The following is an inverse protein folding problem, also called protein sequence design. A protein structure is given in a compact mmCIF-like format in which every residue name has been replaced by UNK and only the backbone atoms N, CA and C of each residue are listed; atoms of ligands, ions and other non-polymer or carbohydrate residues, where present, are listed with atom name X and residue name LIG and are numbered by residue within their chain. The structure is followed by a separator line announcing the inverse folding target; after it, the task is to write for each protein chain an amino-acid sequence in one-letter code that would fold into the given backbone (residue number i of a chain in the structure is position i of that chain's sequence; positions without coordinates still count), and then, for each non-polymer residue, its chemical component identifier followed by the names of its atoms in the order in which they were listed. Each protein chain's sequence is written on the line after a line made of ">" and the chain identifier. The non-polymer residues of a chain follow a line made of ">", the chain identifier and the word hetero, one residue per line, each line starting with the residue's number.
data_IF_751397066484
#
_entry.id   IF_751397066484
#
_cell.length_a   1.000
_cell.length_b   1.000
_cell.length_c   1.000
_cell.angle_alpha   90.00
_cell.angle_beta   90.00
_cell.angle_gamma   90.00
#
_symmetry.space_group_name_H-M   'P 1'
#
loop_
_entity.id
_entity.type
_entity.pdbx_description
1 polymer ?
#
# COMPACT_ATOMS: atom_id res chain seq x y z
N UNK A 1 7.11 8.70 -2.02
CA UNK A 1 8.02 8.17 -1.68
C UNK A 1 9.19 8.86 -2.17
N UNK A 2 9.38 9.10 -3.58
CA UNK A 2 9.95 9.73 -4.37
C UNK A 2 9.24 10.97 -4.39
N UNK A 3 9.96 12.29 -4.85
CA UNK A 3 10.00 13.84 -4.59
C UNK A 3 10.41 14.49 -5.43
N UNK A 4 10.13 15.87 -6.07
CA UNK A 4 10.59 16.54 -6.46
C UNK A 4 11.55 17.81 -5.40
N UNK A 5 12.68 17.58 -5.22
CA UNK A 5 13.39 17.91 -4.13
C UNK A 5 14.03 19.14 -4.47
N UNK A 6 13.22 20.15 -5.65
CA UNK A 6 13.67 21.31 -6.11
C UNK A 6 12.60 22.08 -5.68
N UNK A 7 11.19 21.50 -5.15
CA UNK A 7 9.29 21.59 -5.00
C UNK A 7 9.93 22.02 -3.52
N UNK A 8 9.54 24.01 -3.10
CA UNK A 8 9.98 24.06 -1.33
C UNK A 8 8.89 23.08 -0.87
N UNK A 9 8.24 22.58 -1.05
CA UNK A 9 7.01 21.90 -0.39
C UNK A 9 8.28 20.43 0.64
N UNK A 10 8.90 20.09 -0.43
CA UNK A 10 9.55 19.03 0.17
C UNK A 10 11.08 19.39 0.50
N UNK A 11 11.15 20.79 0.73
CA UNK A 11 12.42 21.52 1.15
C UNK A 11 12.20 21.74 2.42
N UNK A 12 10.89 21.98 2.87
CA UNK A 12 10.28 22.44 3.86
C UNK A 12 9.79 21.55 4.64
N UNK A 13 9.86 19.59 4.52
CA UNK A 13 8.99 18.82 4.86
C UNK A 13 10.00 17.69 4.89
N UNK A 14 9.65 16.93 5.82
CA UNK A 14 10.47 15.53 6.48
C UNK A 14 9.39 14.63 6.16
N UNK A 15 10.18 13.34 6.15
CA UNK A 15 9.48 12.18 6.49
C UNK A 15 9.39 11.47 7.73
N UNK A 16 8.20 10.83 8.46
CA UNK A 16 8.33 10.55 9.75
C UNK A 16 7.32 8.97 9.42
N UNK A 17 8.18 8.31 9.82
CA UNK A 17 7.75 6.84 9.93
C UNK A 17 6.35 6.77 11.02
N UNK A 18 5.90 6.21 10.51
CA UNK A 18 4.69 5.56 11.53
C UNK A 18 5.01 4.82 12.50
N UNK A 19 5.87 3.81 12.85
CA UNK A 19 6.67 2.96 13.26
C UNK A 19 7.42 3.32 14.30
N UNK A 20 8.32 4.16 13.65
CA UNK A 20 8.99 5.46 14.54
C UNK A 20 7.98 5.97 15.64
N UNK A 21 6.95 6.32 15.43
CA UNK A 21 6.57 7.41 16.15
C UNK A 21 5.36 6.43 17.58
N UNK A 22 5.05 5.27 16.87
CA UNK A 22 4.68 3.73 17.76
C UNK A 22 5.40 3.12 18.75
N UNK A 23 6.98 2.79 18.35
CA UNK A 23 7.68 2.18 18.92
C UNK A 23 8.80 3.11 19.66
N UNK A 24 9.18 4.53 19.04
CA UNK A 24 9.55 5.15 19.77
C UNK A 24 9.26 6.46 20.18
N UNK A 25 8.32 6.81 20.56
CA UNK A 25 7.65 7.88 20.49
C UNK A 25 8.57 9.15 21.24
N UNK A 26 9.22 9.30 22.38
CA UNK A 26 9.80 10.24 22.82
C UNK A 26 11.16 10.63 21.71
N UNK A 27 11.87 9.75 20.92
CA UNK A 27 13.34 9.73 20.06
C UNK A 27 12.21 10.81 18.82
N UNK A 28 10.93 10.09 18.56
CA UNK A 28 10.10 10.54 17.23
C UNK A 28 9.76 12.29 17.50
N UNK A 29 9.17 12.27 18.65
CA UNK A 29 8.76 13.62 19.04
C UNK A 29 10.23 14.42 19.44
N UNK A 30 11.00 14.07 19.95
CA UNK A 30 12.38 14.96 20.35
C UNK A 30 12.54 15.81 19.06
N UNK A 31 13.01 14.37 17.86
CA UNK A 31 13.32 15.04 16.54
C UNK A 31 12.63 15.98 16.05
N UNK A 32 10.92 15.67 16.15
CA UNK A 32 10.35 16.49 15.47
C UNK A 32 10.18 18.10 15.75
N UNK A 33 10.39 17.59 17.36
CA UNK A 33 10.15 19.60 17.67
C UNK A 33 11.38 19.99 17.82
N UNK A 34 12.62 19.59 17.55
CA UNK A 34 13.93 19.81 17.19
C UNK A 34 13.52 20.79 15.56
N UNK A 35 13.02 20.05 14.50
CA UNK A 35 12.66 19.95 13.09
C UNK A 35 11.49 21.32 13.10
N UNK A 36 11.17 21.28 13.84
CA UNK A 36 10.04 21.90 13.49
C UNK A 36 10.00 23.84 14.39
N UNK A 37 12.07 23.33 15.52
CA UNK A 37 12.27 24.51 15.77
C UNK A 37 11.53 25.02 17.12
N UNK A 38 10.59 23.98 17.84
CA UNK A 38 9.54 23.79 19.11
C UNK A 38 10.49 23.51 20.69
N UNK A 39 10.39 23.45 21.34
CA UNK A 39 10.93 22.70 22.77
C UNK A 39 9.94 21.47 22.88
N UNK A 40 10.67 20.47 23.09
CA UNK A 40 9.96 19.10 23.46
C UNK A 40 9.46 19.03 24.69
N UNK A 41 7.98 18.77 24.61
CA UNK A 41 6.98 18.52 25.69
C UNK A 41 6.79 16.96 26.07
N UNK A 42 6.55 16.31 27.42
CA UNK A 42 6.04 15.14 27.45
C UNK A 42 4.56 14.80 27.06
N UNK A 43 3.79 16.11 26.73
CA UNK A 43 2.56 15.93 26.46
C UNK A 43 2.02 15.73 24.91
N UNK A 44 3.59 15.90 23.96
CA UNK A 44 3.29 14.61 22.75
C UNK A 44 3.50 13.51 22.90
N UNK A 45 3.84 12.46 23.95
CA UNK A 45 3.77 11.42 23.44
C UNK A 45 2.26 10.99 24.37
N UNK A 46 1.37 11.45 24.30
CA UNK A 46 -0.28 10.97 24.74
C UNK A 46 -1.17 11.75 23.78
N UNK A 47 -2.06 11.00 23.69
CA UNK A 47 -4.02 11.75 23.52
C UNK A 47 -4.35 11.98 24.74
N UNK A 48 -4.76 13.27 23.71
CA UNK A 48 -5.81 13.86 25.40
C UNK A 48 -7.00 14.04 24.60
N UNK A 49 -7.88 13.87 25.37
CA UNK A 49 -9.56 14.71 25.22
C UNK A 49 -10.36 14.46 26.24
N UNK A 50 -11.48 14.56 25.62
CA UNK A 50 -12.85 15.26 27.03
C UNK A 50 -13.21 13.85 27.86
N UNK A 51 -12.48 12.45 27.53
CA UNK A 51 -12.37 11.21 28.32
C UNK A 51 -11.23 10.84 28.44
N UNK A 52 -10.14 11.98 28.78
CA UNK A 52 -9.10 11.85 29.81
C UNK A 52 -7.76 11.32 28.62
N UNK A 53 -6.87 11.13 29.33
CA UNK A 53 -5.64 10.30 28.41
C UNK A 53 -5.81 9.09 27.32
N UNK A 54 -5.12 9.06 25.79
CA UNK A 54 -5.05 7.78 25.38
C UNK A 54 -6.55 7.17 25.46
N UNK A 55 -7.94 7.97 25.05
CA UNK A 55 -9.46 7.87 25.06
C UNK A 55 -9.25 6.93 23.89
N UNK A 56 -9.69 5.64 23.93
CA UNK A 56 -10.32 4.93 23.00
C UNK A 56 -11.47 6.19 21.72
N UNK A 57 -10.60 5.13 20.09
CA UNK A 57 -11.22 6.72 19.82
C UNK A 57 -12.64 5.92 18.92
N UNK A 58 -12.18 4.41 19.02
CA UNK A 58 -13.76 3.34 18.28
C UNK A 58 -13.12 1.90 18.75
N UNK A 59 -14.62 1.48 19.13
CA UNK A 59 -14.44 -0.15 19.72
C UNK A 59 -13.29 -1.05 19.10
N UNK A 60 -12.22 -1.52 19.57
CA UNK A 60 -11.18 -1.96 19.55
C UNK A 60 -10.37 -1.58 18.96
N UNK A 61 -9.83 -0.33 19.02
CA UNK A 61 -8.78 0.88 18.51
C UNK A 61 -7.57 0.38 19.52
N UNK A 62 -6.39 0.62 19.40
CA UNK A 62 -5.47 -0.06 20.61
C UNK A 62 -5.10 2.05 20.48
N UNK A 63 -4.59 1.55 22.05
CA UNK A 63 -4.47 3.28 22.47
C UNK A 63 -3.19 3.99 22.40
N UNK A 64 -3.36 5.06 22.27
CA UNK A 64 -1.92 6.46 22.32
C UNK A 64 -1.05 5.25 21.46
N UNK A 65 0.53 5.35 21.76
CA UNK A 65 1.13 4.77 20.94
C UNK A 65 1.42 3.29 21.11
N UNK A 66 0.69 2.42 21.69
CA UNK A 66 0.62 0.83 21.47
C UNK A 66 0.85 0.50 19.90
N UNK A 67 2.28 -0.35 20.11
CA UNK A 67 2.55 -0.92 19.20
C UNK A 67 2.41 -1.97 18.59
N UNK A 68 0.76 -2.68 18.91
CA UNK A 68 0.30 -3.44 18.79
C UNK A 68 -0.18 -3.65 17.04
N UNK A 69 -0.58 -2.17 16.66
CA UNK A 69 -0.88 -1.84 15.55
C UNK A 69 0.66 -2.23 14.08
N UNK A 70 1.60 -1.90 14.50
CA UNK A 70 2.88 -1.89 14.02
C UNK A 70 2.76 -3.58 13.77
N UNK A 71 2.89 -4.81 14.39
CA UNK A 71 3.30 -5.72 14.69
C UNK A 71 1.73 -6.11 14.20
N UNK A 72 0.54 -5.93 13.32
CA UNK A 72 -0.52 -6.42 12.71
C UNK A 72 -0.24 -7.11 11.23
N UNK A 73 0.02 -7.74 10.73
CA UNK A 73 0.25 -9.25 9.53
C UNK A 73 -0.70 -8.75 8.68
N UNK A 74 -1.82 -8.59 8.75
CA UNK A 74 -3.01 -8.82 7.98
C UNK A 74 -3.18 -9.66 7.35
N UNK A 75 -2.72 -11.16 7.52
CA UNK A 75 -2.89 -11.74 6.33
C UNK A 75 -3.94 -12.46 5.95
N UNK A 76 -5.42 -11.22 5.85
CA UNK A 76 -6.76 -11.50 5.74
C UNK A 76 -6.84 -11.36 4.04
N UNK A 77 -5.92 -9.65 4.15
CA UNK A 77 -5.68 -9.40 2.89
C UNK A 77 -4.20 -9.57 2.07
N UNK A 78 -3.30 -9.98 2.30
CA UNK A 78 -2.29 -10.75 1.53
C UNK A 78 -1.61 -11.65 2.07
N UNK A 79 -1.28 -12.62 0.88
CA UNK A 79 -0.37 -13.98 1.25
C UNK A 79 1.17 -13.47 0.88
N UNK A 80 1.84 -14.41 1.09
CA UNK A 80 3.57 -14.24 1.08
C UNK A 80 4.08 -14.07 -0.20
N UNK A 81 3.25 -14.57 -1.28
CA UNK A 81 3.75 -14.45 -2.79
C UNK A 81 3.30 -12.62 -2.63
N UNK A 82 2.19 -12.28 -2.47
CA UNK A 82 1.51 -11.22 -2.49
C UNK A 82 2.70 -10.09 -2.05
N UNK A 83 3.37 -10.45 -1.01
CA UNK A 83 4.41 -10.02 0.14
C UNK A 83 5.69 -9.44 -0.11
N UNK A 84 5.90 -10.71 -0.79
CA UNK A 84 7.45 -10.73 -1.32
C UNK A 84 7.57 -10.01 -3.03
N UNK A 85 6.55 -9.81 -3.12
CA UNK A 85 6.08 -8.99 -5.21
C UNK A 85 6.26 -7.90 -4.83
N UNK A 86 5.45 -7.04 -3.59
CA UNK A 86 5.30 -6.09 -3.02
C UNK A 86 6.85 -5.36 -2.46
N UNK A 87 7.24 -6.35 -1.42
CA UNK A 87 8.87 -6.15 -0.94
C UNK A 87 10.08 -5.72 -1.94
N UNK A 88 10.23 -6.72 -3.10
CA UNK A 88 10.82 -6.66 -4.00
C UNK A 88 10.54 -5.61 -5.11
N UNK A 89 9.55 -5.16 -5.46
CA UNK A 89 9.30 -3.76 -6.01
C UNK A 89 9.39 -2.56 -5.27
N UNK A 90 9.13 -2.43 -3.96
CA UNK A 90 9.69 -1.39 -3.26
C UNK A 90 10.66 -1.43 -2.54
N UNK A 91 12.03 -2.19 -3.30
CA UNK A 91 13.43 -2.39 -2.02
C UNK A 91 14.32 -1.35 -1.89
N UNK A 92 14.31 -0.43 -2.74
CA UNK A 92 15.03 0.81 -2.51
C UNK A 92 14.34 1.47 -1.42
N UNK A 93 12.46 1.49 -1.57
CA UNK A 93 11.98 2.40 -0.61
C UNK A 93 12.42 1.64 0.48
N UNK A 94 12.55 0.67 1.03
CA UNK A 94 13.10 -0.72 2.15
C UNK A 94 13.99 0.23 2.82
N UNK A 95 15.22 0.22 2.05
CA UNK A 95 16.31 0.33 1.95
C UNK A 95 16.48 1.34 2.41
N UNK A 96 16.16 2.82 1.85
CA UNK A 96 15.80 4.02 2.06
C UNK A 96 15.28 4.45 3.60
N UNK A 97 14.47 3.72 4.04
CA UNK A 97 13.62 4.48 5.18
C UNK A 97 14.17 2.94 5.99
N UNK A 98 15.06 2.30 6.26
CA UNK A 98 15.59 1.41 6.81
C UNK A 98 14.58 0.31 7.42
N UNK A 99 13.91 -0.48 6.65
CA UNK A 99 13.14 -1.73 6.45
C UNK A 99 13.83 -2.73 6.01
N UNK A 100 13.41 -3.94 6.97
CA UNK A 100 14.28 -5.22 6.21
C UNK A 100 13.14 -5.93 5.20
N UNK A 101 13.13 -7.14 4.49
CA UNK A 101 12.46 -7.89 3.91
C UNK A 101 12.03 -9.52 5.08
N UNK A 102 10.71 -9.20 4.69
CA UNK A 102 10.35 -10.30 5.72
C UNK A 102 9.71 -11.68 4.34
N UNK A 103 9.67 -11.42 3.53
CA UNK A 103 8.97 -12.57 2.68
C UNK A 103 9.63 -12.23 1.06
N UNK A 104 10.77 -11.72 1.14
CA UNK A 104 11.60 -11.60 -0.64
C UNK A 104 13.05 -12.22 0.34
N UNK A 105 13.70 -12.97 -0.10
CA UNK A 105 14.56 -13.78 0.29
C UNK A 105 15.98 -13.08 -0.21
N UNK A 106 15.92 -12.55 -1.32
CA UNK A 106 17.36 -11.96 -2.39
C UNK A 106 17.23 -12.75 -3.16
N UNK A 107 16.26 -13.53 -3.78
CA UNK A 107 16.43 -14.74 -4.64
C UNK A 107 16.27 -13.86 -6.23
N UNK A 108 17.27 -14.18 -7.48
CA UNK A 108 16.78 -13.33 -8.56
C UNK A 108 15.88 -13.31 -9.18
N UNK A 109 15.27 -12.03 -9.63
CA UNK A 109 13.73 -11.83 -9.99
C UNK A 109 14.21 -11.49 -11.72
N UNK A 110 13.32 -11.85 -12.42
CA UNK A 110 13.09 -12.06 -13.48
C UNK A 110 11.70 -12.32 -14.31
N UNK A 111 11.19 -12.24 -14.98
CA UNK A 111 10.00 -12.25 -15.49
C UNK A 111 9.27 -13.86 -15.42
N UNK A 112 9.92 -14.69 -14.98
CA UNK A 112 9.14 -16.15 -14.72
C UNK A 112 9.00 -15.86 -12.85
N UNK A 113 9.68 -15.34 -12.25
CA UNK A 113 9.76 -15.66 -11.23
C UNK A 113 8.18 -14.25 -11.21
N UNK A 114 8.22 -13.04 -11.71
CA UNK A 114 7.05 -12.32 -11.70
C UNK A 114 5.65 -13.13 -11.92
N UNK A 115 5.56 -14.12 -13.15
CA UNK A 115 4.55 -14.62 -13.45
C UNK A 115 4.28 -15.83 -12.18
N UNK A 116 5.22 -16.42 -11.74
CA UNK A 116 5.14 -17.40 -10.42
C UNK A 116 4.26 -16.56 -9.48
N UNK A 117 4.71 -15.55 -8.89
CA UNK A 117 4.20 -14.38 -8.25
C UNK A 117 2.76 -14.62 -7.77
N UNK A 118 2.70 -13.54 -9.41
CA UNK A 118 1.25 -13.19 -10.14
C UNK A 118 -0.05 -14.40 -10.14
N UNK A 119 0.62 -15.35 -10.43
CA UNK A 119 -0.20 -16.91 -10.31
C UNK A 119 -0.38 -17.31 -8.79
N UNK A 120 0.23 -17.38 -7.99
CA UNK A 120 -0.49 -17.59 -6.80
C UNK A 120 -0.71 -16.41 -5.83
N UNK A 121 -1.01 -15.28 -6.07
CA UNK A 121 -1.94 -14.41 -5.56
C UNK A 121 -3.50 -14.58 -4.82
N UNK A 122 -3.62 -14.75 -4.11
CA UNK A 122 -4.96 -15.56 -3.54
C UNK A 122 -5.37 -14.60 -2.75
N UNK A 123 -5.13 -13.98 -1.54
CA UNK A 123 -5.83 -13.04 -0.80
C UNK A 123 -6.23 -11.44 -1.89
N UNK A 124 -5.41 -11.10 -2.88
CA UNK A 124 -5.83 -9.63 -2.98
C UNK A 124 -6.48 -10.51 -4.14
N UNK A 125 -6.68 -11.46 -5.09
CA UNK A 125 -7.33 -11.77 -6.12
C UNK A 125 -8.92 -11.76 -5.63
N UNK A 126 -9.23 -12.69 -4.31
CA UNK A 126 -10.27 -13.13 -3.67
C UNK A 126 -11.11 -11.51 -3.49
N UNK A 127 -10.30 -11.20 -2.35
CA UNK A 127 -10.63 -9.52 -1.87
C UNK A 127 -11.26 -8.36 -3.20
N UNK A 128 -10.82 -8.59 -4.44
CA UNK A 128 -11.04 -8.42 -6.16
C UNK A 128 -12.20 -8.78 -6.61
N UNK A 129 -12.61 -9.86 -6.57
CA UNK A 129 -13.43 -10.57 -7.13
C UNK A 129 -14.80 -10.32 -6.14
N UNK A 130 -14.73 -10.51 -5.05
CA UNK A 130 -16.33 -10.16 -4.03
C UNK A 130 -16.47 -8.98 -4.28
N UNK A 131 -15.05 -7.93 -4.22
CA UNK A 131 -16.03 -6.54 -4.35
C UNK A 131 -16.48 -6.16 -5.38
N UNK A 132 -15.71 -6.71 -6.95
CA UNK A 132 -16.98 -6.45 -7.95
C UNK A 132 -17.89 -7.73 -8.47
N UNK A 133 -17.86 -8.42 -7.85
CA UNK A 133 -19.25 -9.24 -7.41
C UNK A 133 -20.38 -8.69 -6.95
N UNK A 134 -19.57 -8.14 -5.32
CA UNK A 134 -20.39 -7.12 -4.72
C UNK A 134 -21.22 -5.78 -5.42
N UNK A 135 -20.17 -4.97 -6.38
CA UNK A 135 -20.49 -3.69 -6.70
C UNK A 135 -21.74 -4.24 -7.66
N UNK A 136 -21.14 -5.29 -8.95
CA UNK A 136 -21.80 -5.45 -9.84
C UNK A 136 -23.37 -5.63 -9.50
N UNK A 137 -23.71 -6.61 -8.55
CA UNK A 137 -24.89 -6.60 -8.03
C UNK A 137 -25.57 -5.56 -7.75
N UNK A 138 -24.86 -4.71 -6.52
CA UNK A 138 -25.77 -3.88 -6.12
C UNK A 138 -26.03 -2.60 -7.30
N UNK A 139 -25.41 -2.39 -7.91
CA UNK A 139 -24.94 -1.15 -9.39
C UNK A 139 -25.88 -1.47 -10.19
N UNK A 140 -26.25 -3.21 -10.37
CA UNK A 140 -27.25 -4.00 -11.61
C UNK A 140 -26.34 -3.31 -13.40
N UNK A 141 -25.31 -3.55 -12.96
CA UNK A 141 -24.33 -3.42 -14.65
C UNK A 141 -23.31 -4.57 -14.54
N UNK A 142 -23.27 -5.34 -15.81
CA UNK A 142 -22.61 -5.79 -16.39
C UNK A 142 -21.41 -5.66 -17.20
N UNK A 143 -20.76 -6.88 -17.09
CA UNK A 143 -19.21 -6.40 -17.66
C UNK A 143 -19.24 -7.23 -18.88
N UNK A 144 -18.87 -6.18 -20.03
CA UNK A 144 -18.85 -6.53 -21.78
C UNK A 144 -17.22 -6.51 -22.11
N UNK A 145 -16.79 -7.42 -22.24
CA UNK A 145 -15.59 -7.59 -23.30
C UNK A 145 -15.47 -6.91 -24.54
N UNK A 146 -14.74 -6.28 -24.67
CA UNK A 146 -14.81 -5.52 -26.43
C UNK A 146 -12.58 -5.46 -26.60
N UNK A 147 -13.19 -5.72 -28.08
CA UNK A 147 -12.11 -5.66 -28.47
C UNK A 147 -11.07 -4.53 -28.66
N UNK A 148 -9.65 -4.39 -27.97
CA UNK A 148 -9.16 -3.03 -28.37
C UNK A 148 -8.33 -2.84 -29.35
N UNK A 149 -8.48 -2.87 -30.44
CA UNK A 149 -7.72 -2.85 -31.56
C UNK A 149 -6.24 -3.68 -31.63
N UNK A 150 -5.67 -4.03 -30.40
CA UNK A 150 -4.57 -4.92 -30.12
C UNK A 150 -4.93 -5.66 -29.61
N UNK A 151 -4.41 -6.85 -29.91
CA UNK A 151 -4.93 -8.20 -28.52
C UNK A 151 -5.27 -8.21 -26.96
N UNK A 152 -5.26 -7.00 -26.76
CA UNK A 152 -6.02 -6.37 -25.36
C UNK A 152 -7.61 -6.45 -25.30
N UNK A 153 -8.08 -7.05 -24.60
CA UNK A 153 -9.65 -6.48 -24.39
C UNK A 153 -9.43 -5.68 -23.11
N UNK A 154 -10.74 -4.89 -23.99
CA UNK A 154 -11.36 -3.48 -23.17
C UNK A 154 -12.67 -3.83 -21.91
N UNK A 155 -12.57 -3.90 -21.10
CA UNK A 155 -13.95 -3.52 -20.37
C UNK A 155 -14.63 -2.88 -20.64
N UNK A 156 -15.88 -2.88 -21.23
CA UNK A 156 -16.85 -1.90 -21.03
C UNK A 156 -18.11 -1.97 -19.79
N UNK A 157 -18.12 -1.73 -19.13
CA UNK A 157 -19.33 -1.84 -18.04
C UNK A 157 -20.62 -0.95 -18.41
N UNK A 158 -21.53 -1.68 -18.64
CA UNK A 158 -22.75 -1.48 -19.31
C UNK A 158 -23.86 -1.95 -17.69
N UNK A 159 -25.17 -1.15 -17.96
CA UNK A 159 -26.24 -1.08 -17.07
C UNK A 159 -26.96 -2.27 -17.72
N UNK A 160 -27.02 -2.87 -16.72
CA UNK A 160 -28.39 -3.76 -17.30
C UNK A 160 -29.74 -3.17 -17.75
N UNK A 161 -30.23 -3.60 -18.66
CA UNK A 161 -31.43 -3.29 -19.57
C UNK A 161 -32.53 -3.59 -18.48
N UNK A 162 -33.53 -1.95 -18.75
CA UNK A 162 -34.89 -2.23 -17.31
C UNK A 162 -36.15 -3.34 -17.97
N UNK A 163 -36.21 -3.47 -16.34
CA UNK A 163 -37.63 -4.07 -16.01
C UNK A 163 -37.99 -5.70 -16.13
N UNK A 164 -37.65 -6.09 -17.45
CA UNK A 164 -38.34 -7.26 -17.63
C UNK A 164 -37.06 -8.86 -18.12
N UNK A 165 -35.83 -8.35 -17.53
CA UNK A 165 -34.96 -9.51 -17.73
C UNK A 165 -35.18 -10.26 -16.56
N UNK A 166 -34.65 -10.95 -16.29
CA UNK A 166 -33.97 -11.86 -14.66
C UNK A 166 -32.93 -11.03 -14.92
N UNK A 167 -32.44 -11.18 -13.36
CA UNK A 167 -30.85 -10.20 -13.20
C UNK A 167 -29.94 -11.82 -13.37
N UNK A 168 -29.20 -11.50 -13.64
CA UNK A 168 -28.22 -12.43 -13.92
C UNK A 168 -28.05 -13.61 -12.98
N UNK A 169 -27.43 -14.71 -13.13
CA UNK A 169 -27.51 -15.81 -11.84
C UNK A 169 -26.39 -15.36 -11.10
N UNK A 170 -26.19 -15.90 -9.79
CA UNK A 170 -24.72 -15.32 -8.94
C UNK A 170 -23.61 -15.89 -9.65
N UNK A 171 -23.71 -17.15 -10.19
CA UNK A 171 -22.58 -17.39 -10.91
C UNK A 171 -22.43 -16.55 -12.20
N UNK A 172 -22.92 -15.87 -12.97
CA UNK A 172 -22.78 -15.30 -13.97
C UNK A 172 -22.03 -13.72 -13.12
N UNK A 173 -22.07 -13.10 -12.30
CA UNK A 173 -21.66 -12.25 -11.02
C UNK A 173 -20.40 -12.40 -11.20
N UNK A 174 -19.97 -13.93 -10.59
CA UNK A 174 -18.78 -14.64 -9.90
C UNK A 174 -18.14 -14.75 -11.28
N UNK A 175 -18.16 -15.04 -12.23
CA UNK A 175 -17.69 -15.22 -13.56
C UNK A 175 -16.91 -14.22 -14.28
N UNK A 176 -17.79 -12.62 -14.19
CA UNK A 176 -17.87 -11.61 -14.69
C UNK A 176 -16.60 -10.65 -13.47
N UNK A 177 -16.78 -10.99 -11.93
CA UNK A 177 -15.88 -10.37 -10.86
C UNK A 177 -14.39 -11.72 -11.42
N UNK A 178 -14.43 -12.71 -11.99
CA UNK A 178 -12.81 -13.26 -12.40
C UNK A 178 -12.45 -13.08 -13.50
N UNK A 179 -13.22 -12.91 -14.54
CA UNK A 179 -12.48 -11.95 -15.36
C UNK A 179 -12.10 -10.82 -15.55
N UNK A 180 -12.33 -9.76 -14.55
CA UNK A 180 -11.71 -8.93 -13.87
C UNK A 180 -10.22 -8.97 -13.26
N UNK A 181 -10.50 -10.31 -12.75
CA UNK A 181 -8.95 -10.46 -12.07
C UNK A 181 -8.07 -10.93 -12.63
N UNK A 182 -8.35 -11.46 -13.83
CA UNK A 182 -7.88 -12.20 -15.04
C UNK A 182 -7.31 -11.16 -15.63
N UNK A 183 -8.09 -10.13 -15.50
CA UNK A 183 -7.25 -8.56 -16.75
C UNK A 183 -6.46 -7.78 -15.88
N UNK A 184 -6.90 -8.16 -14.81
CA UNK A 184 -6.00 -7.26 -13.08
C UNK A 184 -4.31 -7.87 -13.69
N UNK A 185 -4.48 -9.15 -13.36
CA UNK A 185 -3.57 -10.09 -13.51
C UNK A 185 -2.23 -9.89 -14.81
N UNK A 186 -2.52 -10.28 -16.03
CA UNK A 186 -2.26 -9.21 -17.21
C UNK A 186 -1.86 -7.97 -17.08
N UNK A 187 -2.15 -7.19 -16.37
CA UNK A 187 -1.72 -5.67 -16.03
C UNK A 187 -0.55 -5.35 -15.41
N UNK A 188 -0.99 -6.51 -13.97
CA UNK A 188 0.03 -6.21 -13.19
C UNK A 188 1.56 -6.85 -13.76
N UNK A 189 1.38 -8.01 -14.82
CA UNK A 189 2.87 -8.70 -15.16
C UNK A 189 2.84 -7.65 -16.24
N UNK A 190 2.52 -7.20 -17.37
CA UNK A 190 2.74 -5.99 -17.96
C UNK A 190 3.51 -5.17 -17.26
N UNK A 191 3.20 -4.30 -16.03
CA UNK A 191 4.06 -3.39 -15.88
C UNK A 191 4.90 -3.74 -14.70
N UNK A 192 4.63 -5.29 -14.00
CA UNK A 192 6.09 -5.58 -13.49
C UNK A 192 7.32 -5.93 -14.38
N UNK A 193 6.51 -6.15 -15.74
CA UNK A 193 7.65 -6.27 -16.77
C UNK A 193 8.69 -4.92 -16.67
N UNK A 194 7.53 -4.03 -16.74
CA UNK A 194 8.15 -2.88 -17.71
C UNK A 194 9.33 -2.24 -16.19
N UNK A 195 8.63 -2.27 -14.91
CA UNK A 195 9.55 -1.97 -13.83
C UNK A 195 10.82 -2.72 -13.61
N UNK A 196 11.14 -3.93 -14.00
CA UNK A 196 12.30 -4.61 -14.60
C UNK A 196 13.58 -4.24 -15.79
N UNK A 197 12.81 -3.28 -16.17
CA UNK A 197 14.03 -2.59 -17.18
C UNK A 197 14.17 -1.38 -16.56
N UNK A 198 14.14 -1.28 -15.10
CA UNK A 198 15.05 -0.37 -14.32
C UNK A 198 14.43 1.49 -15.15
N UNK A 199 13.26 1.13 -14.62
CA UNK A 199 12.77 3.41 -14.82
C UNK A 199 13.43 4.08 -13.86
N UNK A 200 13.32 5.28 -14.92
CA UNK A 200 13.76 6.53 -14.27
C UNK A 200 12.88 7.59 -14.07
N UNK A 201 12.51 7.79 -13.03
CA UNK A 201 11.55 8.67 -12.60
C UNK A 201 11.89 9.96 -12.38
N UNK A 202 11.67 11.03 -13.11
CA UNK A 202 12.27 12.68 -13.39
C UNK A 202 10.60 13.22 -13.22
N UNK A 203 10.79 14.24 -12.82
CA UNK A 203 9.52 15.63 -12.65
C UNK A 203 9.70 16.43 -13.77
N UNK A 204 8.49 17.19 -14.11
CA UNK A 204 8.44 18.36 -15.19
C UNK A 204 9.86 18.97 -15.80
N UNK A 205 10.74 18.96 -15.30
CA UNK A 205 11.48 20.01 -16.10
C UNK A 205 12.78 18.96 -16.30
N UNK A 206 12.45 17.40 -16.19
CA UNK A 206 13.26 16.61 -16.81
C UNK A 206 14.48 15.89 -15.44
N UNK A 207 14.19 16.17 -14.66
CA UNK A 207 15.82 15.96 -13.49
C UNK A 207 15.02 14.55 -12.74
N UNK A 208 15.91 14.32 -12.43
CA UNK A 208 15.39 12.93 -11.07
C UNK A 208 14.70 13.08 -10.06
N UNK A 209 13.77 12.29 -9.78
CA UNK A 209 13.15 12.07 -8.49
C UNK A 209 13.97 11.88 -7.13
N UNK A 210 13.86 12.09 -6.05
CA UNK A 210 14.67 11.50 -4.94
C UNK A 210 13.91 11.21 -3.99
N UNK A 211 14.54 10.22 -3.12
CA UNK A 211 13.74 9.51 -1.77
C UNK A 211 13.68 10.48 -0.92
N UNK A 212 12.85 11.09 -0.47
CA UNK A 212 11.87 12.28 1.00
C UNK A 212 13.23 11.74 1.82
N UNK A 213 13.52 13.10 2.57
CA UNK A 213 14.25 12.92 3.86
C UNK A 213 13.75 12.52 4.98
N UNK A 214 14.05 11.42 5.45
CA UNK A 214 13.76 10.69 6.83
C UNK A 214 14.24 11.75 7.34
N UNK A 215 13.35 11.47 8.69
CA UNK A 215 13.78 12.21 9.90
C UNK A 215 14.48 11.06 11.07
N UNK A 216 15.61 12.17 11.25
CA UNK A 216 16.94 10.78 12.01
C UNK A 216 16.49 10.71 13.57
N UNK A 217 15.99 9.83 14.19
CA UNK A 217 16.16 9.86 15.58
C UNK A 217 17.15 9.61 16.27
N UNK A 218 17.47 10.25 17.49
CA UNK A 218 18.86 9.61 17.79
C UNK A 218 18.49 8.32 19.02
N UNK A 219 19.60 7.74 18.20
CA UNK A 219 20.24 6.40 18.64
C UNK A 219 19.80 6.45 20.01
N UNK A 220 20.13 7.42 21.12
CA UNK A 220 20.00 6.65 22.37
C UNK A 220 18.81 7.02 23.04
N UNK A 221 17.99 7.32 22.34
CA UNK A 221 16.14 7.38 22.29
C UNK A 221 15.41 6.33 22.29
N UNK A 222 16.49 5.09 21.31
CA UNK A 222 15.65 4.54 21.25
C UNK A 222 15.76 3.05 22.00
N UNK A 223 14.22 2.59 21.92
CA UNK A 223 13.43 2.05 23.43
C UNK A 223 13.52 0.49 22.96
N UNK A 224 12.59 0.31 21.65
CA UNK A 224 12.15 -0.58 20.63
C UNK A 224 12.98 -0.62 18.99
N UNK A 225 13.15 -1.93 18.54
CA UNK A 225 13.93 -2.58 17.52
C UNK A 225 12.48 -2.14 16.72
N UNK A 226 12.27 -1.88 14.82
CA UNK A 226 11.25 -2.11 14.35
C UNK A 226 11.13 -3.54 13.81
N UNK A 227 12.09 -4.52 13.80
CA UNK A 227 11.61 -5.91 14.23
C UNK A 227 11.90 -6.76 15.37
N UNK A 228 11.71 -8.27 15.65
CA UNK A 228 11.63 -8.51 16.52
C UNK A 228 12.21 -10.25 15.99
#
# INVERSE_FOLDING_TARGET
>A
FMIDWQDRLFQDSILVRFEDGKLNPKATFTALAEFLDIPYTESMTYCSGVKGLNPESMKGNVLGFDPATVYRTYDEYADDNERAFLEFFFRDVYEAYGYDFQYYNGEDVDQEWVKEKIQNFTRLNSCIAESWKKSLKVSRKVIKKVPDGNENTRFQILNLKKENEEDPSDTVFEQMAQEVVEKMNKDRYRFACCLLEGLNFINRRGQPLHMMKPLKLDPALLEQPLYH
#
